data_IF_735901069752
#
_entry.id   IF_735901069752
#
_cell.length_a   1.000
_cell.length_b   1.000
_cell.length_c   1.000
_cell.angle_alpha   90.00
_cell.angle_beta   90.00
_cell.angle_gamma   90.00
#
_symmetry.space_group_name_H-M   'P 1'
#
loop_
_entity.id
_entity.type
_entity.pdbx_description
1 polymer ?
#
# COMPACT_ATOMS: atom_id res chain seq x y z
N UNK A 1 9.11 7.73 33.63
CA UNK A 1 8.88 8.91 32.34
C UNK A 1 7.82 7.81 31.45
N UNK A 2 6.49 8.69 30.81
CA UNK A 2 6.19 8.31 29.83
C UNK A 2 6.19 8.97 28.66
N UNK A 3 6.53 8.56 26.96
CA UNK A 3 6.33 8.82 25.82
C UNK A 3 5.53 8.27 24.69
N UNK A 4 4.82 8.86 24.50
CA UNK A 4 3.31 8.23 23.54
C UNK A 4 3.80 8.93 22.30
N UNK A 5 4.45 7.65 21.30
CA UNK A 5 4.52 7.99 20.08
C UNK A 5 3.68 8.74 19.10
N UNK A 6 3.87 9.56 18.96
CA UNK A 6 3.38 10.74 17.67
C UNK A 6 1.77 11.11 17.99
N UNK A 7 2.05 11.33 19.66
CA UNK A 7 0.60 11.67 19.82
C UNK A 7 -0.02 12.39 19.40
N UNK A 8 0.62 13.61 18.92
CA UNK A 8 -0.11 14.84 18.18
C UNK A 8 -0.54 14.26 16.36
N UNK A 9 -0.43 13.43 16.01
CA UNK A 9 -0.23 12.85 14.36
C UNK A 9 -1.47 11.66 14.45
N UNK A 10 -1.58 11.01 15.95
CA UNK A 10 -2.57 10.18 16.12
C UNK A 10 -3.16 10.47 17.13
N UNK A 11 -4.01 11.54 17.35
CA UNK A 11 -4.65 12.00 18.11
C UNK A 11 -6.32 11.26 17.86
N UNK A 12 -7.09 10.93 18.98
CA UNK A 12 -7.08 11.78 20.52
C UNK A 12 -6.16 11.17 21.24
N UNK A 13 -5.13 12.10 21.90
CA UNK A 13 -4.54 11.35 23.34
C UNK A 13 -4.01 11.91 24.66
N UNK A 14 -4.27 11.06 25.69
CA UNK A 14 -4.06 11.93 26.88
C UNK A 14 -3.30 11.60 28.06
N UNK A 15 -2.31 11.90 28.31
CA UNK A 15 -1.65 11.66 29.65
C UNK A 15 -1.75 12.05 30.75
N UNK A 16 -2.16 11.55 31.84
CA UNK A 16 -2.74 12.18 33.46
C UNK A 16 -1.75 11.81 34.17
N UNK A 17 -1.18 12.31 34.95
CA UNK A 17 -0.60 11.61 36.43
C UNK A 17 -1.27 11.92 37.31
N UNK A 18 -0.99 11.18 38.45
CA UNK A 18 -1.60 10.89 39.53
C UNK A 18 -0.80 10.20 40.70
N UNK A 19 -1.06 10.63 41.90
CA UNK A 19 -0.49 9.87 43.15
C UNK A 19 -0.55 8.24 42.89
N UNK A 20 1.25 8.10 42.51
CA UNK A 20 1.44 6.96 42.44
C UNK A 20 1.32 6.16 41.31
N UNK A 21 0.75 7.05 40.38
CA UNK A 21 0.76 6.28 38.56
C UNK A 21 0.61 7.62 37.66
N UNK A 22 0.78 7.09 36.54
CA UNK A 22 0.47 7.77 35.08
C UNK A 22 -0.37 7.18 34.36
N UNK A 23 -1.49 7.73 33.75
CA UNK A 23 -2.35 6.67 32.64
C UNK A 23 -2.22 7.14 31.24
N UNK A 24 -2.09 6.70 30.47
CA UNK A 24 -2.01 6.74 29.15
C UNK A 24 -3.77 6.89 28.89
N UNK A 25 -4.01 7.73 28.01
CA UNK A 25 -5.60 8.04 26.99
C UNK A 25 -5.36 7.36 25.95
N UNK A 26 -5.95 6.01 25.34
CA UNK A 26 -5.87 6.35 23.89
C UNK A 26 -7.10 6.89 23.00
N UNK A 27 -8.05 7.26 23.88
CA UNK A 27 -9.31 7.88 23.39
C UNK A 27 -9.99 8.45 25.00
N UNK A 28 -9.42 9.96 24.98
CA UNK A 28 -9.84 10.86 26.31
C UNK A 28 -11.29 10.69 26.28
N UNK A 29 -11.75 10.41 27.59
CA UNK A 29 -13.37 10.52 27.91
C UNK A 29 -14.10 12.30 27.42
N UNK A 30 -13.72 12.92 27.48
CA UNK A 30 -13.68 14.11 26.98
C UNK A 30 -14.29 14.45 25.58
N UNK A 31 -13.28 13.65 24.64
CA UNK A 31 -13.05 13.55 23.24
C UNK A 31 -14.78 12.56 22.74
N UNK A 32 -15.28 11.89 23.34
CA UNK A 32 -16.37 10.90 22.61
C UNK A 32 -16.03 10.06 22.02
N UNK A 33 -16.40 9.56 21.62
CA UNK A 33 -16.69 7.92 20.88
C UNK A 33 -15.47 8.30 19.53
N UNK A 34 -14.43 7.23 19.56
CA UNK A 34 -13.73 7.22 18.13
C UNK A 34 -14.68 5.67 17.75
N UNK A 35 -15.37 5.87 16.75
CA UNK A 35 -15.89 4.43 15.87
C UNK A 35 -14.85 4.29 15.03
N UNK A 36 -14.03 2.77 15.56
CA UNK A 36 -13.52 1.65 14.57
C UNK A 36 -14.25 0.68 14.05
N UNK A 37 -14.66 0.77 12.17
CA UNK A 37 -15.28 -0.44 12.09
C UNK A 37 -14.84 -1.53 11.72
N UNK A 38 -15.55 -2.62 11.50
CA UNK A 38 -14.81 -3.92 11.45
C UNK A 38 -13.88 -4.58 10.65
N UNK A 39 -12.99 -4.93 11.37
CA UNK A 39 -11.82 -5.43 10.66
C UNK A 39 -10.68 -4.16 10.83
N UNK A 40 -10.91 -3.46 11.28
CA UNK A 40 -9.74 -2.36 11.53
C UNK A 40 -8.93 -2.89 12.93
N UNK A 41 -7.61 -2.31 13.02
CA UNK A 41 -6.76 -2.57 14.02
C UNK A 41 -5.85 -1.03 14.23
N UNK A 42 -5.22 -0.94 15.42
CA UNK A 42 -4.29 0.16 15.56
C UNK A 42 -3.53 0.09 16.38
N UNK A 43 -2.27 -0.22 15.91
CA UNK A 43 -1.25 -0.27 16.74
C UNK A 43 -1.09 1.04 17.30
N UNK A 44 -0.76 1.13 19.13
CA UNK A 44 -0.54 1.63 19.47
C UNK A 44 1.04 1.91 20.57
N UNK A 45 2.24 2.95 20.39
CA UNK A 45 3.55 2.73 20.80
C UNK A 45 3.40 3.98 21.72
N UNK A 46 4.19 3.68 22.92
CA UNK A 46 4.98 4.17 23.96
C UNK A 46 5.90 3.96 24.73
N UNK A 47 7.02 4.47 25.19
CA UNK A 47 7.96 4.38 25.80
C UNK A 47 7.89 4.28 27.32
N UNK A 48 8.16 3.62 28.45
CA UNK A 48 8.37 3.50 29.33
C UNK A 48 9.32 3.95 29.55
N UNK A 49 10.25 4.57 30.79
CA UNK A 49 11.20 4.73 31.25
C UNK A 49 11.65 5.34 32.30
N UNK A 50 12.16 4.07 33.78
CA UNK A 50 12.49 4.05 34.61
C UNK A 50 14.01 4.77 34.95
N UNK A 51 13.58 5.78 35.99
CA UNK A 51 15.13 6.22 36.52
C UNK A 51 15.19 7.02 37.75
N UNK A 52 16.12 7.34 37.81
CA UNK A 52 16.26 8.04 39.75
C UNK A 52 15.92 9.12 39.38
N UNK A 53 15.26 9.16 40.52
CA UNK A 53 14.12 10.57 40.39
C UNK A 53 15.41 12.20 40.76
N UNK A 54 16.61 11.93 40.35
CA UNK A 54 17.38 12.93 40.09
C UNK A 54 17.69 13.19 38.87
N UNK A 55 17.40 12.26 38.09
CA UNK A 55 17.72 12.63 36.58
C UNK A 55 17.15 13.73 35.75
N UNK A 56 17.79 14.29 35.55
CA UNK A 56 17.59 15.54 34.84
C UNK A 56 16.83 15.54 33.69
N UNK A 57 15.25 16.83 33.17
CA UNK A 57 14.49 16.83 32.64
C UNK A 57 14.97 17.18 30.93
N UNK A 58 15.85 17.37 31.09
CA UNK A 58 16.63 17.33 29.18
C UNK A 58 17.21 15.93 28.93
N UNK A 59 17.56 15.39 30.07
CA UNK A 59 17.78 13.94 29.80
C UNK A 59 17.10 12.77 29.19
N UNK A 60 15.67 12.98 29.89
CA UNK A 60 14.11 12.84 30.03
C UNK A 60 13.97 13.04 28.28
N UNK A 61 13.97 14.23 28.43
CA UNK A 61 13.59 15.37 27.18
C UNK A 61 14.32 14.29 25.28
N UNK A 62 15.44 14.86 25.31
CA UNK A 62 16.30 13.58 24.48
C UNK A 62 15.92 12.28 24.77
N UNK A 63 15.60 11.52 25.40
CA UNK A 63 15.30 10.39 25.13
C UNK A 63 14.12 9.93 24.56
N UNK A 64 13.21 11.07 24.83
CA UNK A 64 11.85 11.49 24.57
C UNK A 64 12.02 11.54 22.88
N UNK A 65 12.69 12.55 22.56
CA UNK A 65 12.53 12.79 20.90
C UNK A 65 13.37 11.87 20.52
N UNK A 66 14.28 11.11 21.09
CA UNK A 66 15.09 10.19 19.96
C UNK A 66 13.98 8.73 19.90
N UNK A 67 13.33 8.58 20.60
CA UNK A 67 12.35 7.32 20.42
C UNK A 67 11.06 8.41 19.50
N UNK A 68 10.86 9.61 19.55
CA UNK A 68 9.91 9.79 18.46
C UNK A 68 10.76 10.30 16.95
N UNK A 69 11.74 10.77 16.97
CA UNK A 69 12.52 10.50 15.87
C UNK A 69 13.55 9.83 16.12
N UNK A 70 13.74 8.67 15.76
CA UNK A 70 14.88 7.85 16.09
C UNK A 70 15.95 8.18 14.63
N UNK A 71 17.27 8.44 14.43
CA UNK A 71 18.19 8.41 13.81
C UNK A 71 17.75 6.97 12.60
N UNK A 72 17.93 7.31 11.38
CA UNK A 72 18.06 6.14 10.56
C UNK A 72 19.47 6.41 10.06
N UNK A 73 19.93 5.37 9.04
CA UNK A 73 21.26 5.67 8.41
C UNK A 73 20.07 6.36 7.05
N UNK A 74 21.39 7.01 6.26
CA UNK A 74 20.94 8.06 5.24
C UNK A 74 21.65 6.70 4.22
N UNK A 75 21.09 6.01 3.16
CA UNK A 75 21.96 5.47 1.92
C UNK A 75 22.09 6.54 0.59
N UNK A 76 22.89 6.07 0.34
CA UNK A 76 23.05 7.00 -0.71
C UNK A 76 22.56 6.62 -2.26
N UNK A 77 22.01 7.14 -3.12
CA UNK A 77 21.37 6.44 -4.70
C UNK A 77 22.25 5.98 -5.22
N UNK A 78 23.24 6.47 -5.13
CA UNK A 78 24.58 5.40 -5.91
C UNK A 78 24.61 3.69 -5.39
N UNK A 79 24.24 3.89 -4.34
CA UNK A 79 24.47 2.52 -3.22
C UNK A 79 23.04 1.43 -3.45
N UNK A 80 21.95 2.22 -3.89
CA UNK A 80 21.08 1.75 -4.74
C UNK A 80 21.40 0.98 -6.29
N UNK A 81 21.62 1.97 -6.53
CA UNK A 81 21.92 1.53 -8.22
C UNK A 81 23.11 0.51 -8.61
N UNK A 82 24.39 0.55 -7.45
CA UNK A 82 25.53 -0.63 -7.04
C UNK A 82 24.49 -1.41 -6.82
N UNK A 83 23.97 -1.81 -5.90
CA UNK A 83 23.16 -2.67 -5.69
C UNK A 83 22.34 -3.62 -6.55
N UNK A 84 21.78 -3.42 -7.70
CA UNK A 84 21.04 -3.28 -9.00
C UNK A 84 19.55 -3.11 -8.11
N UNK A 85 19.05 -2.80 -7.07
CA UNK A 85 18.02 -2.47 -6.17
C UNK A 85 17.10 -1.26 -6.92
N UNK A 86 15.71 -1.41 -6.91
CA UNK A 86 14.78 -0.22 -7.62
C UNK A 86 15.22 0.28 -8.62
N UNK A 87 15.53 -0.44 -9.93
CA UNK A 87 16.63 -0.89 -11.14
C UNK A 87 15.29 0.81 -11.60
N UNK A 88 14.49 0.38 -11.92
CA UNK A 88 13.06 0.97 -12.36
C UNK A 88 13.26 2.72 -12.45
N UNK A 89 13.43 3.06 -11.45
CA UNK A 89 13.59 4.36 -11.11
C UNK A 89 14.90 5.09 -11.54
N UNK A 90 15.98 4.58 -11.81
CA UNK A 90 17.13 4.63 -12.56
C UNK A 90 17.26 5.28 -13.82
N UNK A 91 16.24 5.89 -14.20
CA UNK A 91 16.43 6.57 -16.15
C UNK A 91 17.54 7.44 -16.10
N UNK A 92 17.57 7.10 -17.42
CA UNK A 92 19.29 8.22 -17.77
C UNK A 92 18.32 9.88 -17.61
N UNK A 93 17.02 9.98 -17.53
CA UNK A 93 16.26 11.59 -17.74
C UNK A 93 15.44 11.31 -16.67
N UNK A 94 15.33 12.57 -15.67
CA UNK A 94 14.51 12.98 -15.22
C UNK A 94 13.08 13.27 -15.42
N UNK A 95 12.32 12.96 -14.44
CA UNK A 95 11.04 14.15 -14.91
C UNK A 95 10.84 14.66 -13.14
N UNK A 96 10.83 15.97 -13.24
CA UNK A 96 11.07 16.71 -12.65
C UNK A 96 9.44 16.66 -12.10
N UNK A 97 8.75 16.96 -12.71
CA UNK A 97 7.10 16.97 -12.42
C UNK A 97 6.83 15.73 -11.54
N UNK A 98 6.97 14.53 -12.07
CA UNK A 98 6.91 13.68 -11.16
C UNK A 98 7.51 13.56 -9.20
N UNK A 99 8.61 13.77 -9.58
CA UNK A 99 9.18 14.16 -8.18
C UNK A 99 8.39 15.72 -7.56
N UNK A 100 8.05 16.31 -7.79
CA UNK A 100 7.20 17.82 -7.79
C UNK A 100 6.25 17.17 -7.08
N UNK A 101 5.37 16.57 -8.08
CA UNK A 101 4.18 15.57 -7.61
C UNK A 101 3.74 14.92 -6.42
N UNK A 102 5.31 13.75 -6.06
CA UNK A 102 4.97 12.98 -5.25
C UNK A 102 5.71 13.46 -3.75
N UNK A 103 6.23 14.83 -3.75
CA UNK A 103 6.83 16.06 -3.12
C UNK A 103 5.28 16.29 -2.05
N UNK A 104 4.56 16.86 -3.22
CA UNK A 104 3.47 17.24 -2.97
C UNK A 104 2.34 16.85 -2.38
N UNK A 105 2.37 15.46 -2.65
CA UNK A 105 1.32 14.53 -1.91
C UNK A 105 1.45 13.88 -0.57
N UNK A 106 3.01 13.78 -0.33
CA UNK A 106 3.68 13.64 0.78
C UNK A 106 3.36 14.87 1.69
N UNK A 107 3.30 16.20 1.39
CA UNK A 107 2.92 17.64 2.28
C UNK A 107 0.76 17.39 2.71
N UNK A 108 0.64 16.59 1.84
CA UNK A 108 -1.29 16.72 1.82
C UNK A 108 -1.04 15.25 3.20
N UNK A 109 -0.46 14.44 3.01
CA UNK A 109 0.14 13.45 4.19
C UNK A 109 -0.09 13.91 5.71
N UNK A 110 0.94 15.15 5.75
CA UNK A 110 1.15 15.56 6.77
C UNK A 110 0.22 16.67 7.55
N UNK A 111 -1.14 16.46 6.26
CA UNK A 111 -2.47 17.13 7.06
C UNK A 111 -3.46 16.66 7.53
N UNK A 112 -3.42 15.13 7.19
CA UNK A 112 -4.23 14.53 7.92
C UNK A 112 -3.95 13.62 9.45
N UNK A 113 -4.32 14.28 10.33
CA UNK A 113 -4.01 13.69 11.82
C UNK A 113 -5.62 13.15 11.81
N UNK A 114 -4.90 12.20 13.07
CA UNK A 114 -6.08 11.36 13.50
C UNK A 114 -5.61 9.89 13.51
N UNK A 115 -6.19 9.19 14.51
CA UNK A 115 -5.11 7.79 14.64
C UNK A 115 -5.44 6.88 13.89
N UNK A 116 -7.09 6.97 12.99
CA UNK A 116 -7.75 6.54 11.56
C UNK A 116 -6.88 7.22 10.44
N UNK A 117 -6.31 8.25 10.46
CA UNK A 117 -6.15 8.49 9.61
C UNK A 117 -4.86 8.99 8.54
N UNK A 118 -4.04 9.24 9.88
CA UNK A 118 -2.52 9.54 9.70
C UNK A 118 -2.14 8.14 8.83
N UNK A 119 -1.46 8.60 7.74
CA UNK A 119 -0.29 7.56 7.32
C UNK A 119 -1.04 7.19 6.00
N UNK A 120 -2.55 8.24 5.55
CA UNK A 120 -3.21 8.36 4.31
C UNK A 120 -3.67 9.61 3.82
N UNK A 121 -4.46 10.10 3.00
CA UNK A 121 -4.64 11.62 2.37
C UNK A 121 -6.28 11.29 1.89
N UNK A 122 -6.81 12.44 1.95
CA UNK A 122 -7.96 12.49 1.12
C UNK A 122 -7.50 12.79 -0.41
N UNK A 123 -8.31 12.00 -0.92
CA UNK A 123 -8.11 11.88 -2.23
C UNK A 123 -9.46 13.37 -3.29
N UNK A 124 -8.66 14.33 -3.39
CA UNK A 124 -10.03 15.06 -3.33
C UNK A 124 -10.27 14.83 -4.70
N UNK A 125 -9.75 14.40 -6.08
CA UNK A 125 -10.62 13.76 -7.23
C UNK A 125 -11.55 13.15 -6.68
N UNK A 126 -11.31 11.78 -6.34
CA UNK A 126 -13.08 10.99 -6.09
C UNK A 126 -14.05 12.45 -4.84
N UNK A 127 -13.45 12.92 -3.86
CA UNK A 127 -14.08 13.79 -3.08
C UNK A 127 -15.01 14.32 -3.73
N UNK A 128 -14.61 15.15 -5.41
CA UNK A 128 -15.66 16.37 -6.05
C UNK A 128 -16.09 15.97 -7.01
N UNK A 129 -16.28 14.26 -7.17
CA UNK A 129 -16.88 13.40 -7.63
C UNK A 129 -17.93 13.01 -7.35
N UNK A 130 -17.95 13.26 -6.08
CA UNK A 130 -19.67 12.75 -5.02
C UNK A 130 -19.58 11.20 -4.42
N UNK A 131 -18.42 10.95 -4.53
CA UNK A 131 -17.93 9.32 -4.20
C UNK A 131 -18.22 9.22 -2.76
N UNK A 132 -18.07 9.84 -2.30
CA UNK A 132 -18.12 9.89 -0.60
C UNK A 132 -19.33 10.45 0.05
N UNK A 133 -20.31 10.63 -0.98
CA UNK A 133 -21.94 11.44 -0.65
C UNK A 133 -21.63 12.55 0.65
N UNK A 134 -20.95 13.50 0.41
CA UNK A 134 -20.86 14.51 0.49
C UNK A 134 -19.27 14.20 1.50
N UNK A 135 -18.83 13.27 1.85
CA UNK A 135 -17.86 13.17 2.49
C UNK A 135 -16.35 12.90 2.35
N UNK A 136 -15.23 13.53 2.83
CA UNK A 136 -14.29 12.97 1.85
C UNK A 136 -13.83 11.51 1.39
N UNK A 137 -13.12 11.92 0.34
CA UNK A 137 -13.03 10.10 0.04
C UNK A 137 -11.40 10.31 0.04
N UNK A 138 -11.34 8.65 1.35
CA UNK A 138 -10.10 8.45 1.93
C UNK A 138 -9.45 7.99 0.31
N UNK A 139 -8.01 7.84 0.20
CA UNK A 139 -7.44 7.48 -0.98
C UNK A 139 -6.93 5.77 -0.12
N UNK A 140 -7.12 5.34 0.99
CA UNK A 140 -6.67 3.92 1.36
C UNK A 140 -5.10 3.53 0.70
N UNK A 141 -4.26 4.81 0.54
CA UNK A 141 -3.33 4.59 -0.16
C UNK A 141 -2.98 3.94 -1.54
N UNK A 142 -4.02 4.18 -2.03
CA UNK A 142 -3.96 3.96 -3.62
C UNK A 142 -2.69 4.03 -4.97
N UNK A 143 -2.70 2.84 -5.71
CA UNK A 143 -1.68 2.75 -5.84
C UNK A 143 -0.52 2.05 -5.53
N UNK A 144 -0.46 1.60 -4.24
CA UNK A 144 0.68 1.73 -3.40
C UNK A 144 1.60 2.37 -3.16
N UNK A 145 0.90 3.91 -2.59
CA UNK A 145 1.84 5.02 -2.28
C UNK A 145 3.05 4.94 -1.16
N UNK A 146 2.98 3.51 -0.41
CA UNK A 146 4.33 3.16 0.29
C UNK A 146 5.44 2.86 -0.69
N UNK A 147 5.46 2.13 -1.75
CA UNK A 147 5.88 1.78 -2.48
C UNK A 147 6.48 3.03 -3.40
N UNK A 148 5.48 3.75 -3.54
CA UNK A 148 6.48 4.99 -4.42
C UNK A 148 7.32 5.56 -3.98
N UNK A 149 7.01 6.00 -2.14
CA UNK A 149 7.74 6.50 -1.25
C UNK A 149 9.48 5.62 -1.29
N UNK A 150 8.70 4.14 -1.09
CA UNK A 150 10.35 3.66 -1.42
C UNK A 150 11.31 3.87 -2.53
N UNK A 151 10.80 3.99 -3.73
CA UNK A 151 11.32 4.48 -4.82
C UNK A 151 11.88 5.53 -4.90
N UNK A 152 10.91 6.60 -4.46
CA UNK A 152 11.78 7.94 -4.43
C UNK A 152 12.68 7.98 -3.48
N UNK A 153 13.10 7.51 -2.46
CA UNK A 153 13.93 7.22 -1.50
C UNK A 153 15.31 6.70 -2.12
N UNK A 154 15.40 5.63 -2.78
CA UNK A 154 16.01 4.88 -3.33
C UNK A 154 16.68 5.74 -4.57
N UNK A 155 15.75 6.93 -5.65
CA UNK A 155 16.46 7.66 -6.37
C UNK A 155 16.99 8.79 -5.87
N UNK A 156 16.29 9.10 -4.51
CA UNK A 156 17.00 10.62 -4.63
C UNK A 156 17.47 10.96 -2.96
N UNK A 157 17.57 9.86 -2.21
CA UNK A 157 18.21 10.01 -0.83
C UNK A 157 16.85 10.85 0.15
N UNK A 158 16.16 11.46 -0.45
CA UNK A 158 15.71 12.46 0.26
C UNK A 158 14.56 11.69 1.47
N UNK A 159 15.06 12.16 2.43
CA UNK A 159 14.71 11.29 3.78
C UNK A 159 13.08 11.02 4.08
N UNK A 160 12.62 12.60 3.66
CA UNK A 160 10.63 12.28 3.55
C UNK A 160 10.12 11.08 3.27
N UNK A 161 10.52 10.98 2.03
CA UNK A 161 10.39 9.71 1.16
C UNK A 161 9.93 8.18 2.35
N UNK A 162 11.33 8.27 2.80
CA UNK A 162 11.40 7.11 3.61
C UNK A 162 10.56 7.15 5.33
N UNK A 163 10.53 8.73 5.43
CA UNK A 163 9.38 8.98 6.65
C UNK A 163 8.01 8.14 6.09
N UNK A 164 7.57 8.63 4.94
CA UNK A 164 6.55 8.41 4.79
C UNK A 164 6.03 6.77 4.25
N UNK A 165 7.16 6.29 3.41
CA UNK A 165 6.67 4.77 3.59
C UNK A 165 6.44 4.37 4.79
N UNK A 166 7.25 4.81 5.91
CA UNK A 166 6.98 4.07 7.00
C UNK A 166 5.73 4.25 7.46
N UNK A 167 4.77 5.54 8.13
CA UNK A 167 3.93 5.87 8.03
C UNK A 167 2.81 5.27 7.04
N UNK A 168 3.09 5.34 5.97
CA UNK A 168 1.93 4.89 5.29
C UNK A 168 1.42 3.45 4.86
N UNK A 169 3.15 2.53 5.55
CA UNK A 169 2.71 1.28 5.28
C UNK A 169 2.18 0.81 6.78
N UNK A 170 2.26 1.95 8.21
CA UNK A 170 1.78 1.35 9.36
C UNK A 170 0.58 1.78 9.46
N UNK A 171 -0.07 2.44 8.35
CA UNK A 171 -1.60 3.01 8.52
C UNK A 171 -2.14 1.91 7.18
N UNK A 172 -1.79 1.44 5.87
CA UNK A 172 -2.27 0.75 5.58
C UNK A 172 -2.37 -0.85 6.31
N UNK A 173 -1.04 -1.39 6.87
CA UNK A 173 -1.14 -2.53 7.91
C UNK A 173 -2.53 -2.36 9.07
N UNK A 174 -2.53 -1.42 9.62
CA UNK A 174 -3.12 -1.18 10.82
C UNK A 174 -4.73 -0.95 9.95
N UNK A 175 -5.01 0.16 9.60
CA UNK A 175 -6.28 0.49 9.03
C UNK A 175 -6.90 0.04 7.57
N UNK A 176 -6.25 -0.24 6.11
CA UNK A 176 -6.91 -0.25 5.28
C UNK A 176 -6.80 -1.89 4.87
N UNK A 177 -6.12 -2.51 5.79
CA UNK A 177 -6.33 -4.16 5.58
C UNK A 177 -7.06 -4.47 6.44
N UNK A 178 -8.13 -5.52 6.01
CA UNK A 178 -8.76 -6.08 6.91
C UNK A 178 -8.62 -7.54 7.65
N UNK A 179 -8.42 -7.09 9.37
CA UNK A 179 -8.06 -8.02 10.18
C UNK A 179 -9.22 -8.75 10.32
N UNK A 180 -10.12 -8.81 9.93
CA UNK A 180 -11.70 -9.04 10.84
C UNK A 180 -12.67 -8.92 10.15
N UNK A 181 -13.05 -10.12 9.47
CA UNK A 181 -14.60 -10.44 9.04
C UNK A 181 -15.69 -11.62 9.06
N UNK A 182 -16.90 -11.28 8.81
CA UNK A 182 -17.65 -12.85 8.92
C UNK A 182 -17.78 -13.08 7.52
N UNK A 183 -17.30 -12.51 6.52
CA UNK A 183 -17.05 -12.59 5.24
C UNK A 183 -15.65 -13.02 4.50
N UNK A 184 -15.20 -14.27 4.96
CA UNK A 184 -13.89 -14.94 4.24
C UNK A 184 -13.17 -13.87 3.39
N UNK A 185 -14.09 -13.69 2.53
CA UNK A 185 -13.21 -12.52 1.34
C UNK A 185 -12.82 -11.19 1.96
N UNK A 186 -13.32 -11.02 2.75
CA UNK A 186 -12.49 -9.86 3.28
C UNK A 186 -10.99 -10.18 4.38
N UNK A 187 -10.89 -11.41 4.76
CA UNK A 187 -10.09 -10.89 5.54
C UNK A 187 -8.55 -11.17 5.03
N UNK A 188 -7.79 -9.88 4.93
CA UNK A 188 -6.57 -9.77 4.75
C UNK A 188 -6.48 -8.82 3.49
N UNK A 189 -7.64 -8.61 2.97
CA UNK A 189 -7.93 -7.73 1.93
C UNK A 189 -8.05 -6.52 2.17
N UNK A 190 -7.32 -5.48 1.02
CA UNK A 190 -7.51 -3.81 1.28
C UNK A 190 -9.00 -3.52 1.10
N UNK A 191 -9.30 -2.12 1.77
CA UNK A 191 -10.42 -1.92 1.25
C UNK A 191 -9.98 -0.63 -0.19
N UNK A 192 -11.27 -0.56 -1.28
CA UNK A 192 -10.77 0.26 -1.71
C UNK A 192 -11.43 1.71 -1.25
N UNK A 193 -10.65 2.27 -1.75
CA UNK A 193 -10.75 4.41 -1.24
C UNK A 193 -12.44 4.41 -1.04
N UNK A 194 -12.32 5.04 0.19
CA UNK A 194 -14.07 4.91 0.20
C UNK A 194 -13.74 6.41 1.24
N UNK A 195 -15.05 7.02 1.76
CA UNK A 195 -15.35 8.44 3.30
C UNK A 195 -15.21 6.89 4.42
N UNK A 196 -14.25 7.35 4.90
CA UNK A 196 -13.80 6.31 6.43
C UNK A 196 -13.34 5.14 5.93
N UNK A 197 -12.65 5.01 5.48
CA UNK A 197 -11.73 3.77 5.01
C UNK A 197 -11.97 2.75 4.31
N UNK A 198 -13.46 2.03 4.60
CA UNK A 198 -13.51 0.90 4.85
C UNK A 198 -15.27 0.66 4.58
N UNK A 199 -15.76 2.29 4.45
CA UNK A 199 -17.17 2.25 4.39
C UNK A 199 -18.31 1.27 3.07
N UNK A 200 -17.56 1.23 1.81
CA UNK A 200 -18.18 1.15 1.07
C UNK A 200 -18.32 -0.89 1.26
N UNK A 201 -17.19 -1.64 1.82
CA UNK A 201 -17.03 -3.07 2.10
C UNK A 201 -16.40 -3.97 0.57
N UNK A 202 -16.32 -2.64 -0.58
CA UNK A 202 -15.48 -3.55 -1.48
C UNK A 202 -13.78 -3.60 -1.55
N UNK A 203 -13.90 -4.90 -2.12
CA UNK A 203 -12.49 -5.33 -2.28
C UNK A 203 -12.15 -6.23 -3.45
N UNK A 204 -11.13 -6.09 -4.30
CA UNK A 204 -10.68 -6.02 -5.57
C UNK A 204 -9.24 -6.34 -5.92
N UNK A 205 -9.17 -7.15 -6.76
CA UNK A 205 -7.70 -7.16 -6.89
C UNK A 205 -6.89 -6.13 -7.40
N UNK A 206 -7.82 -4.99 -8.07
CA UNK A 206 -7.04 -3.79 -8.39
C UNK A 206 -6.49 -2.90 -6.91
N UNK A 207 -7.00 -3.20 -5.94
CA UNK A 207 -6.61 -2.14 -4.72
C UNK A 207 -5.75 -3.32 -3.57
N UNK A 208 -5.56 -4.32 -3.66
CA UNK A 208 -4.59 -5.08 -3.21
C UNK A 208 -3.04 -4.79 -3.38
N UNK A 209 -2.30 -4.40 -2.91
CA UNK A 209 -0.75 -3.79 -2.92
C UNK A 209 0.22 -4.20 -1.90
N UNK A 210 1.13 -4.93 -2.32
CA UNK A 210 2.02 -6.21 -1.20
C UNK A 210 3.28 -4.86 -1.39
N UNK A 211 3.96 -4.18 -2.66
CA UNK A 211 4.95 -3.66 -2.72
C UNK A 211 5.55 -2.61 -1.32
N UNK A 212 4.41 -2.34 -0.69
CA UNK A 212 4.93 -0.94 -0.17
C UNK A 212 5.13 -1.72 1.25
N UNK A 213 4.24 -2.44 1.68
CA UNK A 213 4.66 -3.19 2.75
C UNK A 213 5.99 -4.26 3.08
N UNK A 214 6.14 -4.80 1.93
CA UNK A 214 7.37 -5.80 1.65
C UNK A 214 8.74 -4.52 1.18
N UNK A 215 8.41 -3.39 0.98
CA UNK A 215 9.75 -2.14 1.47
C UNK A 215 9.68 -1.87 2.78
N UNK A 216 8.67 -1.84 3.33
CA UNK A 216 8.33 -1.33 5.03
C UNK A 216 9.24 -2.44 5.69
N UNK A 217 9.08 -3.65 5.78
CA UNK A 217 9.65 -5.05 5.79
C UNK A 217 11.22 -4.55 5.80
N UNK A 218 11.39 -4.67 4.44
CA UNK A 218 13.19 -4.32 4.36
C UNK A 218 14.05 -3.09 4.88
N UNK A 219 12.95 -2.34 4.78
CA UNK A 219 13.70 -0.83 5.40
C UNK A 219 13.67 -0.89 7.29
N UNK A 220 13.04 -1.96 7.85
CA UNK A 220 12.60 -0.95 9.10
C UNK A 220 12.87 -2.68 10.16
N UNK A 221 13.04 -3.90 9.44
CA UNK A 221 12.85 -5.42 10.32
C UNK A 221 12.02 -5.56 10.83
N UNK A 222 10.84 -5.04 10.52
CA UNK A 222 9.47 -5.24 11.11
C UNK A 222 8.68 -6.21 10.33
N UNK A 223 8.66 -7.17 10.79
CA UNK A 223 8.00 -8.80 10.02
C UNK A 223 6.53 -8.25 9.66
N UNK A 224 5.69 -7.58 10.62
CA UNK A 224 4.27 -7.34 10.08
C UNK A 224 3.74 -6.90 8.68
N UNK A 225 4.99 -5.98 7.83
CA UNK A 225 5.21 -6.24 6.62
C UNK A 225 5.28 -6.77 5.85
N UNK A 226 6.01 -8.23 6.20
CA UNK A 226 5.69 -9.60 5.28
C UNK A 226 4.41 -9.89 5.83
N UNK A 227 4.16 -10.29 6.99
CA UNK A 227 2.99 -11.10 7.13
C UNK A 227 1.64 -10.54 7.20
N UNK A 228 1.52 -8.90 6.40
CA UNK A 228 0.73 -8.52 5.94
C UNK A 228 0.71 -8.41 4.52
N UNK A 229 1.80 -8.53 4.14
CA UNK A 229 1.89 -8.81 2.20
C UNK A 229 1.34 -10.54 2.26
N UNK A 230 1.88 -11.23 3.05
CA UNK A 230 1.30 -12.28 2.93
C UNK A 230 -0.53 -12.65 3.01
N UNK A 231 -0.97 -11.86 3.81
CA UNK A 231 -1.93 -12.15 4.54
C UNK A 231 -3.22 -11.19 3.09
N UNK A 232 -2.56 -10.20 2.40
CA UNK A 232 -2.90 -9.81 1.06
C UNK A 232 -3.34 -10.78 -0.02
N UNK A 233 -1.97 -11.53 -0.18
CA UNK A 233 -1.65 -12.09 -1.10
C UNK A 233 -2.72 -13.79 -0.81
N UNK A 234 -2.84 -13.84 0.03
CA UNK A 234 -4.04 -15.29 0.41
C UNK A 234 -5.57 -14.43 0.13
N UNK A 235 -5.64 -13.08 0.18
CA UNK A 235 -6.97 -12.65 -0.44
C UNK A 235 -7.23 -12.52 -1.73
N UNK A 236 -5.81 -12.29 -2.56
CA UNK A 236 -5.76 -12.01 -4.17
C UNK A 236 -6.41 -13.62 -4.20
N UNK A 237 -5.91 -14.57 -4.07
CA UNK A 237 -6.36 -16.26 -4.37
C UNK A 237 -7.59 -16.39 -3.71
N UNK A 238 -8.00 -16.53 -2.96
CA UNK A 238 -9.46 -16.12 -2.80
C UNK A 238 -10.58 -15.22 -3.55
N UNK A 239 -9.64 -14.29 -3.76
CA UNK A 239 -10.71 -13.35 -4.68
C UNK A 239 -11.03 -13.87 -6.06
N UNK A 240 -9.36 -14.24 -6.76
CA UNK A 240 -9.10 -14.95 -7.69
C UNK A 240 -9.92 -16.27 -7.86
N UNK A 241 -10.81 -16.42 -6.82
CA UNK A 241 -11.17 -18.39 -7.18
C UNK A 241 -12.93 -18.13 -7.23
N UNK A 242 -13.23 -16.37 -7.32
CA UNK A 242 -14.86 -16.30 -7.27
C UNK A 242 -15.38 -16.35 -8.76
N UNK A 243 -16.72 -16.03 -9.00
CA UNK A 243 -17.17 -15.94 -10.47
C UNK A 243 -16.69 -15.05 -11.11
N UNK A 244 -16.17 -13.87 -10.77
CA UNK A 244 -16.05 -12.77 -10.63
C UNK A 244 -14.65 -12.79 -12.04
N UNK A 245 -13.68 -13.63 -11.36
CA UNK A 245 -12.85 -14.22 -12.08
C UNK A 245 -12.47 -15.26 -12.88
N UNK A 246 -13.88 -16.05 -13.00
CA UNK A 246 -13.44 -17.49 -13.45
C UNK A 246 -13.71 -17.41 -15.20
N UNK A 247 -13.99 -16.81 -15.58
CA UNK A 247 -13.25 -16.64 -17.01
C UNK A 247 -12.68 -15.19 -18.07
N UNK A 248 -11.85 -15.15 -18.22
CA UNK A 248 -10.77 -14.27 -19.30
C UNK A 248 -11.88 -12.77 -19.38
N UNK A 249 -11.89 -11.94 -19.16
CA UNK A 249 -12.56 -10.42 -19.68
C UNK A 249 -13.55 -10.37 -18.93
N UNK A 250 -13.96 -11.24 -17.83
CA UNK A 250 -15.07 -10.58 -16.92
C UNK A 250 -14.62 -10.15 -16.04
N UNK A 251 -13.11 -9.62 -15.76
CA UNK A 251 -12.67 -9.08 -14.86
C UNK A 251 -11.62 -8.28 -15.58
N UNK A 252 -11.64 -7.02 -15.89
CA UNK A 252 -11.21 -5.80 -17.04
C UNK A 252 -9.54 -6.32 -16.62
N UNK A 253 -8.57 -6.02 -17.51
CA UNK A 253 -7.24 -6.26 -17.66
C UNK A 253 -5.86 -5.43 -16.08
N UNK A 254 -7.20 -4.60 -15.83
CA UNK A 254 -6.07 -3.75 -14.18
C UNK A 254 -6.74 -5.11 -13.21
N UNK A 255 -7.74 -5.49 -12.92
CA UNK A 255 -8.08 -6.32 -12.35
C UNK A 255 -7.01 -7.56 -11.53
N UNK A 256 -6.49 -8.48 -12.92
CA UNK A 256 -5.81 -9.59 -12.92
C UNK A 256 -4.43 -9.08 -13.23
N UNK A 257 -4.28 -7.98 -14.04
CA UNK A 257 -2.50 -7.59 -13.80
C UNK A 257 -2.36 -6.58 -12.39
N UNK A 258 -3.18 -6.13 -12.16
CA UNK A 258 -2.43 -5.69 -10.33
C UNK A 258 -2.81 -7.40 -9.33
N UNK A 259 -3.34 -7.96 -9.37
CA UNK A 259 -3.57 -9.53 -8.75
C UNK A 259 -1.82 -10.30 -9.38
N UNK A 260 -1.50 -10.34 -10.44
CA UNK A 260 -0.45 -10.75 -10.93
C UNK A 260 0.63 -10.41 -10.49
N UNK A 261 0.89 -8.70 -10.36
CA UNK A 261 1.88 -8.09 -9.92
C UNK A 261 2.32 -8.04 -8.33
N UNK A 262 1.26 -8.23 -7.56
CA UNK A 262 1.40 -8.77 -5.87
C UNK A 262 1.93 -9.98 -5.70
N UNK A 263 1.58 -11.13 -6.48
CA UNK A 263 1.83 -12.63 -6.85
C UNK A 263 3.22 -12.37 -6.89
N UNK A 264 3.87 -11.79 -8.14
CA UNK A 264 5.09 -11.87 -8.49
C UNK A 264 5.69 -11.58 -7.35
N UNK A 265 5.62 -10.54 -7.29
CA UNK A 265 6.29 -9.58 -5.63
C UNK A 265 6.84 -10.89 -4.63
N UNK A 266 5.45 -11.38 -4.35
CA UNK A 266 5.22 -12.26 -2.94
C UNK A 266 6.33 -13.63 -3.49
N UNK A 267 6.05 -14.31 -4.56
CA UNK A 267 6.79 -14.99 -5.23
C UNK A 267 8.50 -14.79 -4.67
N UNK A 268 8.52 -14.01 -5.17
CA UNK A 268 10.05 -13.28 -5.43
C UNK A 268 10.54 -13.27 -3.87
N UNK A 269 9.93 -12.51 -3.03
CA UNK A 269 10.31 -12.55 -1.35
C UNK A 269 9.98 -13.53 -0.67
N UNK A 270 9.63 -14.65 -1.07
CA UNK A 270 9.08 -15.69 -0.13
C UNK A 270 9.53 -17.31 -0.47
N UNK A 271 9.35 -17.24 -2.08
CA UNK A 271 9.78 -17.97 -2.76
C UNK A 271 8.43 -19.44 -2.57
N UNK A 272 7.28 -18.87 -2.20
CA UNK A 272 6.12 -20.03 -1.90
C UNK A 272 5.78 -20.33 -3.45
N UNK A 273 5.39 -21.61 -3.96
CA UNK A 273 5.26 -21.64 -5.08
C UNK A 273 3.83 -21.39 -4.91
N UNK A 274 2.67 -21.59 -4.26
CA UNK A 274 0.80 -21.10 -4.71
C UNK A 274 1.43 -19.92 -5.07
N UNK A 275 2.04 -18.90 -4.97
CA UNK A 275 1.75 -17.56 -5.42
C UNK A 275 2.68 -17.87 -7.40
N UNK A 276 3.28 -18.69 -7.54
CA UNK A 276 3.90 -18.86 -8.47
C UNK A 276 2.91 -20.02 -9.52
N UNK A 277 2.39 -20.50 -8.99
CA UNK A 277 1.35 -21.30 -9.64
C UNK A 277 0.30 -20.51 -9.81
N UNK A 278 -0.20 -19.69 -9.48
CA UNK A 278 -1.64 -18.52 -9.39
C UNK A 278 -1.01 -17.52 -10.71
N UNK A 279 0.17 -17.36 -10.55
CA UNK A 279 0.59 -16.22 -11.82
C UNK A 279 1.02 -17.09 -12.62
N UNK A 280 1.07 -18.19 -12.83
CA UNK A 280 1.34 -19.22 -14.50
C UNK A 280 -0.70 -19.36 -14.66
N UNK A 281 -1.71 -19.54 -13.82
CA UNK A 281 -2.99 -19.18 -13.73
C UNK A 281 -3.45 -18.39 -14.71
N UNK A 282 -2.89 -16.71 -14.36
CA UNK A 282 -2.94 -15.33 -14.86
C UNK A 282 -2.42 -15.25 -15.83
N UNK A 283 -1.40 -15.51 -16.35
CA UNK A 283 -0.19 -15.68 -17.19
C UNK A 283 -1.21 -16.17 -18.78
N UNK A 284 -1.34 -17.83 -18.34
CA UNK A 284 -2.43 -18.37 -19.52
C UNK A 284 -3.95 -17.71 -19.41
N UNK A 285 -4.79 -17.50 -18.72
CA UNK A 285 -5.83 -16.47 -18.35
C UNK A 285 -5.96 -15.04 -19.56
N UNK A 286 -4.38 -14.67 -19.74
CA UNK A 286 -4.33 -13.37 -20.38
C UNK A 286 -4.13 -13.98 -21.66
N UNK A 287 -3.54 -15.53 -22.00
CA UNK A 287 -3.47 -15.60 -23.27
C UNK A 287 -4.53 -16.05 -24.24
N UNK A 288 -5.20 -16.76 -23.30
CA UNK A 288 -6.90 -16.93 -23.79
C UNK A 288 -7.96 -15.72 -23.94
N UNK A 289 -7.45 -14.55 -23.41
CA UNK A 289 -8.28 -13.86 -23.18
C UNK A 289 -7.36 -13.04 -24.94
N UNK A 290 -6.52 -13.08 -25.20
CA UNK A 290 -6.24 -12.19 -26.44
C UNK A 290 -6.37 -13.25 -27.69
N UNK A 291 -6.34 -14.32 -27.50
CA UNK A 291 -7.11 -15.54 -28.88
C UNK A 291 -8.44 -15.38 -28.50
N UNK A 292 -9.01 -15.36 -27.90
CA UNK A 292 -10.74 -15.01 -27.69
C UNK A 292 -11.33 -14.08 -28.13
N UNK A 293 -10.79 -12.62 -27.51
CA UNK A 293 -11.54 -11.08 -28.26
C UNK A 293 -10.46 -10.83 -28.92
N UNK A 294 -8.98 -10.95 -29.15
CA UNK A 294 -8.22 -10.57 -30.49
C UNK A 294 -7.22 -9.79 -29.69
N UNK A 295 -7.02 -9.25 -28.55
CA UNK A 295 -6.54 -8.68 -27.54
C UNK A 295 -6.90 -8.69 -26.20
N UNK A 296 -6.73 -7.85 -25.22
CA UNK A 296 -7.38 -7.56 -23.79
C UNK A 296 -8.17 -6.59 -23.34
N UNK A 297 -8.85 -7.17 -24.63
CA UNK A 297 -10.49 -5.71 -25.12
C UNK A 297 -11.62 -6.53 -23.66
N UNK A 298 -11.86 -6.05 -23.16
CA UNK A 298 -13.20 -5.84 -22.46
C UNK A 298 -14.38 -6.06 -22.92
N UNK A 299 -14.99 -7.53 -23.02
CA UNK A 299 -16.56 -7.50 -23.36
C UNK A 299 -17.43 -6.54 -22.77
N UNK A 300 -18.70 -5.74 -23.31
CA UNK A 300 -19.60 -5.25 -22.99
C UNK A 300 -20.95 -5.81 -22.94
N UNK A 301 -21.61 -5.30 -22.74
CA UNK A 301 -23.50 -5.93 -22.56
C UNK A 301 -24.02 -6.17 -23.85
N UNK A 302 -23.65 -5.35 -24.67
CA UNK A 302 -23.84 -5.37 -26.38
C UNK A 302 -23.44 -5.85 -26.88
N UNK A 303 -22.76 -6.93 -26.67
CA UNK A 303 -21.46 -7.43 -27.58
C UNK A 303 -20.53 -6.79 -28.13
N UNK A 304 -20.44 -5.45 -27.58
CA UNK A 304 -18.96 -4.70 -28.48
C UNK A 304 -18.02 -5.08 -27.05
N UNK A 305 -16.58 -4.85 -28.27
CA UNK A 305 -15.16 -4.90 -27.19
C UNK A 305 -14.83 -3.40 -26.89
N UNK A 306 -14.60 -3.49 -26.13
CA UNK A 306 -14.23 -1.91 -25.22
C UNK A 306 -12.68 -2.12 -25.19
N UNK A 307 -11.80 -0.69 -25.67
CA UNK A 307 -10.02 -0.85 -25.47
C UNK A 307 -10.21 -0.14 -24.18
N UNK A 308 -9.34 0.05 -23.44
CA UNK A 308 -9.35 0.64 -22.45
C UNK A 308 -7.96 0.42 -21.80
N UNK A 309 -7.21 1.31 -22.79
CA UNK A 309 -5.83 1.70 -22.79
C UNK A 309 -5.10 1.84 -21.38
N UNK A 310 -5.63 2.20 -20.47
CA UNK A 310 -5.14 2.59 -18.86
C UNK A 310 -5.12 1.21 -18.10
N UNK A 311 -6.24 0.83 -18.52
CA UNK A 311 -6.57 -0.95 -17.79
C UNK A 311 -4.82 -2.05 -19.03
N UNK A 312 -5.19 -1.74 -19.47
CA UNK A 312 -4.11 -2.86 -20.13
C UNK A 312 -2.61 -2.33 -20.27
N UNK A 313 -2.76 -0.77 -20.06
CA UNK A 313 -0.93 -0.70 -19.40
C UNK A 313 -0.47 -0.94 -18.09
N UNK A 314 -1.53 -0.93 -17.03
CA UNK A 314 -1.64 -1.44 -15.78
C UNK A 314 -1.20 -3.11 -15.93
N UNK A 315 -1.87 -4.23 -16.94
CA UNK A 315 -1.63 -5.17 -17.16
C UNK A 315 -0.34 -5.93 -17.84
N UNK A 316 0.08 -4.53 -18.47
CA UNK A 316 1.27 -4.67 -19.31
C UNK A 316 2.52 -4.26 -18.82
N UNK A 317 2.72 -3.67 -18.03
CA UNK A 317 3.43 -3.59 -16.79
C UNK A 317 3.64 -4.48 -15.85
N UNK A 318 2.47 -5.02 -15.38
CA UNK A 318 2.73 -6.64 -14.28
C UNK A 318 3.09 -7.56 -15.36
N UNK A 319 2.75 -7.69 -16.31
CA UNK A 319 3.37 -8.88 -17.53
C UNK A 319 4.56 -9.08 -17.39
N UNK A 320 5.27 -7.19 -17.57
CA UNK A 320 6.58 -6.97 -18.11
C UNK A 320 7.51 -7.74 -16.06
N UNK A 321 6.82 -7.86 -15.00
CA UNK A 321 7.33 -7.99 -14.13
C UNK A 321 7.56 -9.66 -14.18
N UNK A 322 6.65 -9.75 -14.44
CA UNK A 322 6.21 -11.68 -14.28
C UNK A 322 7.66 -12.25 -15.87
N UNK A 323 7.69 -11.35 -16.63
CA UNK A 323 8.85 -11.55 -17.54
C UNK A 323 9.76 -11.85 -17.25
N UNK A 324 10.14 -10.67 -16.43
CA UNK A 324 11.90 -10.14 -15.73
C UNK A 324 11.71 -11.15 -15.13
N UNK A 325 11.33 -12.46 -14.39
CA UNK A 325 11.54 -12.97 -13.20
C UNK A 325 11.59 -14.87 -14.53
N UNK A 326 10.86 -14.52 -15.20
CA UNK A 326 10.75 -15.74 -16.04
C UNK A 326 10.88 -15.60 -17.62
N UNK A 327 11.64 -15.25 -18.16
CA UNK A 327 11.81 -14.59 -19.24
C UNK A 327 11.43 -16.11 -20.03
N UNK A 328 10.17 -15.69 -20.99
CA UNK A 328 9.78 -16.43 -21.96
C UNK A 328 9.67 -16.04 -23.33
N UNK A 329 9.58 -16.65 -24.40
CA UNK A 329 9.70 -16.12 -25.59
C UNK A 329 7.65 -15.62 -25.93
N UNK A 330 6.97 -16.47 -25.95
CA UNK A 330 5.89 -16.65 -26.16
C UNK A 330 4.90 -15.31 -24.90
N UNK A 331 5.69 -14.82 -23.73
CA UNK A 331 5.37 -13.52 -22.67
C UNK A 331 5.69 -12.38 -23.40
N UNK A 332 6.97 -12.20 -24.18
CA UNK A 332 7.81 -11.48 -24.33
C UNK A 332 6.99 -10.64 -26.14
N UNK A 333 6.01 -11.96 -26.58
CA UNK A 333 5.35 -11.73 -28.07
C UNK A 333 4.13 -11.21 -27.89
N UNK A 334 3.13 -11.49 -26.48
CA UNK A 334 2.16 -11.19 -26.21
C UNK A 334 2.46 -9.78 -25.79
N UNK A 335 3.00 -9.05 -25.11
CA UNK A 335 3.59 -7.83 -24.59
C UNK A 335 3.74 -7.17 -25.28
N UNK A 336 4.30 -7.50 -26.51
CA UNK A 336 4.27 -6.63 -27.91
C UNK A 336 3.42 -6.25 -28.40
N UNK A 337 2.59 -7.64 -28.45
CA UNK A 337 1.22 -7.15 -29.36
C UNK A 337 0.12 -6.42 -28.26
N UNK A 338 0.22 -6.48 -27.20
CA UNK A 338 -0.76 -5.87 -26.45
C UNK A 338 -0.42 -4.44 -26.32
N UNK A 339 1.02 -4.07 -26.27
CA UNK A 339 1.77 -2.40 -26.74
C UNK A 339 1.15 -1.86 -28.10
N UNK A 340 1.80 -2.49 -28.83
CA UNK A 340 1.15 -2.38 -30.39
C UNK A 340 -0.45 -1.36 -30.52
N UNK A 341 -1.02 -2.19 -29.73
CA UNK A 341 -2.44 -2.27 -30.16
C UNK A 341 -3.26 -0.98 -28.90
N UNK A 342 -2.11 -0.54 -27.55
CA UNK A 342 -2.40 0.73 -27.34
C UNK A 342 -1.93 2.24 -28.09
N UNK A 343 -1.03 1.51 -29.16
CA UNK A 343 0.21 2.75 -29.58
C UNK A 343 -0.63 3.19 -30.80
N UNK A 344 -1.58 1.78 -31.58
CA UNK A 344 -2.13 1.87 -33.01
C UNK A 344 -3.35 2.81 -32.96
#
# INVERSE_FOLDING_TARGET
>A
CITVYQAQQNYPKAVKAYDGGVAVMLVPEDIGNVVMQSGMAKEQRFLMHFHEPDMQMWELDNRSTIYQMPDRPCIAPEEFKKAEVCMDVFPEHLVNEVEIALIARADNHSRCYGMLNWGDSIDMGYTLQGRGGGKPVWSNNEYDYPHSCALMYARTGIRRFLDYLIVSAKHQMDVDVCHYSKNPLRIGGQWEHTAGHCKNGIMVCSHEWVEGVIDYYHFTGDERGLETAISIGDNILRLLDTPMYAKPGEANARETGWALRALVALYVETRDEKWLAKCEWIIDSFKIWEEEYGNWLAPYTDNTLIRVGFMISVAAGSVMRYYRVFPREDIKQMLIRAIDDIVE
#
